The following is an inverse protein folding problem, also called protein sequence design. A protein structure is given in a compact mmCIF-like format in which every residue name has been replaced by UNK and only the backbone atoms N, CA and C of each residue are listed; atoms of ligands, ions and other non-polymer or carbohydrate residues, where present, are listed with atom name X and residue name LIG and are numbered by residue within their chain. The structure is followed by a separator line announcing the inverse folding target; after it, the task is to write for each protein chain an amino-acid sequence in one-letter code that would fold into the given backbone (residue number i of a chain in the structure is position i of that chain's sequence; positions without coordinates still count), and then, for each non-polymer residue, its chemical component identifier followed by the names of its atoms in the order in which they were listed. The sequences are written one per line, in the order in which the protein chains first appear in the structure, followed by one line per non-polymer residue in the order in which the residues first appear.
data_IF_590227711201
#
_entry.id   IF_590227711201
#
_cell.length_a   1.000
_cell.length_b   1.000
_cell.length_c   1.000
_cell.angle_alpha   90.00
_cell.angle_beta   90.00
_cell.angle_gamma   90.00
#
_symmetry.space_group_name_H-M   'P 1'
#
loop_
_entity.id
_entity.type
_entity.pdbx_description
1 polymer ?
#
# COMPACT_ATOMS: atom_id res chain seq x y z
N UNK A 1 -9.04 11.71 18.95
CA UNK A 1 -8.98 10.03 19.16
C UNK A 1 -8.17 9.22 18.16
N UNK A 2 -7.13 9.30 17.86
CA UNK A 2 -6.02 8.67 17.08
C UNK A 2 -4.50 8.18 18.24
N UNK A 3 -4.12 8.20 19.29
CA UNK A 3 -3.47 7.66 20.27
C UNK A 3 -3.40 6.30 20.60
N UNK A 4 -4.72 5.62 20.58
CA UNK A 4 -4.83 4.40 20.90
C UNK A 4 -4.04 3.62 19.95
N UNK A 5 -4.20 3.44 18.71
CA UNK A 5 -3.39 2.95 18.11
C UNK A 5 -1.83 2.55 18.05
N UNK A 6 -1.55 3.25 18.31
CA UNK A 6 0.05 3.66 18.79
C UNK A 6 0.56 2.98 19.96
N UNK A 7 -0.33 3.19 20.94
CA UNK A 7 -0.22 2.02 22.42
C UNK A 7 -0.10 0.79 22.33
N UNK A 8 -1.13 0.15 21.31
CA UNK A 8 -1.45 -1.06 21.35
C UNK A 8 -0.25 -2.07 20.34
N UNK A 9 0.21 -1.30 19.62
CA UNK A 9 0.98 -1.80 18.44
C UNK A 9 2.12 -2.81 19.34
N UNK A 10 2.65 -2.87 20.46
CA UNK A 10 3.45 -3.75 20.94
C UNK A 10 2.57 -4.92 20.83
N UNK A 11 1.27 -4.82 21.80
CA UNK A 11 0.44 -5.81 21.74
C UNK A 11 0.27 -6.88 20.69
N UNK A 12 -0.34 -5.91 19.82
CA UNK A 12 -0.58 -6.21 18.60
C UNK A 12 0.02 -6.90 17.64
N UNK A 13 1.64 -6.64 17.98
CA UNK A 13 2.57 -7.18 17.12
C UNK A 13 3.12 -8.66 18.22
N UNK A 14 2.95 -9.15 19.71
CA UNK A 14 3.40 -10.18 19.96
C UNK A 14 2.38 -11.10 20.21
N UNK A 15 0.68 -10.75 19.96
CA UNK A 15 -0.43 -11.67 19.30
C UNK A 15 -0.03 -12.14 17.90
N UNK A 16 0.30 -11.26 17.15
CA UNK A 16 0.32 -11.79 15.73
C UNK A 16 1.62 -12.55 15.92
N UNK A 17 2.62 -12.55 16.23
CA UNK A 17 4.17 -13.78 16.21
C UNK A 17 3.62 -14.97 16.88
N UNK A 18 2.78 -14.96 18.30
CA UNK A 18 2.31 -15.87 18.66
C UNK A 18 1.45 -16.60 17.87
N UNK A 19 0.31 -15.99 17.03
CA UNK A 19 -0.84 -16.55 16.14
C UNK A 19 0.08 -17.35 14.96
N UNK A 20 1.21 -16.76 14.44
CA UNK A 20 2.30 -17.04 13.52
C UNK A 20 3.35 -18.05 13.65
N UNK A 21 3.17 -18.34 14.90
CA UNK A 21 4.76 -18.92 15.83
C UNK A 21 5.05 -21.01 14.85
N UNK A 22 3.93 -21.44 14.10
CA UNK A 22 4.29 -22.62 13.25
C UNK A 22 4.33 -22.31 12.26
N UNK A 23 5.20 -23.35 11.74
CA UNK A 23 5.60 -23.19 10.14
C UNK A 23 4.90 -22.87 9.13
N UNK A 24 4.81 -21.95 8.56
CA UNK A 24 3.95 -21.40 7.20
C UNK A 24 2.44 -21.04 7.81
N UNK A 25 2.76 -20.72 8.85
CA UNK A 25 1.41 -19.93 9.60
C UNK A 25 1.18 -18.79 9.13
N UNK A 26 2.68 -18.09 8.93
CA UNK A 26 2.76 -16.31 7.91
C UNK A 26 2.43 -16.32 6.85
N UNK A 27 2.36 -17.94 6.05
CA UNK A 27 2.29 -17.54 4.72
C UNK A 27 0.60 -17.88 4.17
N UNK A 28 0.01 -18.95 4.98
CA UNK A 28 -1.53 -19.42 5.14
C UNK A 28 -2.20 -17.81 5.76
N UNK A 29 -2.07 -17.16 6.80
CA UNK A 29 -2.54 -15.94 6.62
C UNK A 29 -2.38 -14.77 5.91
N UNK A 30 -1.35 -14.91 5.12
CA UNK A 30 -1.37 -14.25 4.29
C UNK A 30 -2.13 -14.47 3.05
N UNK A 31 -2.10 -15.27 2.82
CA UNK A 31 -3.51 -15.86 1.75
C UNK A 31 -4.62 -15.87 2.07
N UNK A 32 -5.05 -16.06 3.19
CA UNK A 32 -5.99 -15.70 3.69
C UNK A 32 -6.78 -14.37 4.33
N UNK A 33 -5.91 -13.57 4.17
CA UNK A 33 -5.91 -11.89 4.29
C UNK A 33 -5.36 -11.42 2.51
N UNK A 34 -5.47 -11.79 1.66
CA UNK A 34 -4.76 -11.88 0.10
C UNK A 34 -3.58 -10.57 0.06
N UNK A 35 -3.29 -10.99 0.83
CA UNK A 35 -1.70 -10.07 1.07
C UNK A 35 -0.61 -11.20 0.55
N UNK A 36 0.41 -10.57 0.47
CA UNK A 36 1.45 -10.96 -0.65
C UNK A 36 2.57 -11.98 0.53
N UNK A 37 2.87 -13.03 0.81
CA UNK A 37 3.32 -13.79 1.31
C UNK A 37 4.96 -12.65 2.00
N UNK A 38 5.57 -12.19 1.23
CA UNK A 38 6.47 -11.63 1.67
C UNK A 38 6.42 -10.02 2.18
N UNK A 39 4.96 -9.38 2.07
CA UNK A 39 4.63 -8.33 2.96
C UNK A 39 4.32 -8.68 4.21
N UNK A 40 3.41 -9.94 3.92
CA UNK A 40 2.96 -10.66 5.78
C UNK A 40 4.00 -10.92 6.72
N UNK A 41 5.27 -11.75 6.00
CA UNK A 41 6.61 -11.11 6.33
C UNK A 41 7.40 -9.85 7.07
N UNK A 42 6.93 -8.87 6.50
CA UNK A 42 7.55 -7.43 6.96
C UNK A 42 6.99 -7.20 8.23
N UNK A 43 5.49 -7.64 8.40
CA UNK A 43 4.84 -7.22 9.07
C UNK A 43 4.94 -7.95 10.40
N UNK A 44 5.06 -9.61 10.41
CA UNK A 44 5.13 -10.48 11.21
C UNK A 44 7.11 -9.59 12.22
N UNK A 45 7.67 -9.94 11.63
CA UNK A 45 8.98 -9.88 11.54
C UNK A 45 9.17 -8.18 12.44
N UNK A 46 8.55 -7.40 12.17
CA UNK A 46 8.10 -5.88 12.75
C UNK A 46 9.18 -4.98 12.08
N UNK A 47 9.14 -5.07 10.88
CA UNK A 47 9.79 -4.37 9.96
C UNK A 47 8.44 -3.70 9.33
N UNK A 48 7.58 -3.27 9.38
CA UNK A 48 6.35 -2.98 8.92
C UNK A 48 5.57 -2.36 9.70
N UNK A 49 4.70 -1.05 10.56
CA UNK A 49 3.64 -1.07 10.68
C UNK A 49 2.17 -1.34 10.12
N UNK A 50 1.62 -1.63 10.98
CA UNK A 50 -0.04 -2.08 10.49
C UNK A 50 -0.90 -0.66 10.80
N UNK A 51 -2.04 -1.46 10.19
CA UNK A 51 -3.55 -0.51 11.50
C UNK A 51 -4.26 -1.31 12.15
N UNK A 52 -5.39 -0.68 12.88
CA UNK A 52 -5.99 -1.18 13.84
C UNK A 52 -7.10 -1.61 12.66
N UNK A 53 -7.18 -1.58 11.11
CA UNK A 53 -7.80 -2.17 10.03
C UNK A 53 -7.49 -3.65 9.99
N UNK A 54 -6.40 -3.44 9.89
CA UNK A 54 -5.21 -4.81 9.90
C UNK A 54 -5.45 -6.14 10.66
N UNK A 55 -5.69 -5.48 12.07
CA UNK A 55 -5.56 -6.00 13.15
C UNK A 55 -7.52 -6.63 13.28
N UNK A 56 -8.32 -5.89 12.86
CA UNK A 56 -9.77 -6.18 12.75
C UNK A 56 -9.80 -7.55 11.81
N UNK A 57 -8.96 -7.39 10.66
CA UNK A 57 -9.06 -8.20 9.70
C UNK A 57 -8.18 -9.62 10.00
N UNK A 58 -7.89 -9.49 10.61
CA UNK A 58 -7.14 -10.70 11.14
C UNK A 58 -7.55 -11.82 12.01
N UNK A 59 -8.62 -10.64 12.93
CA UNK A 59 -9.16 -11.30 14.04
C UNK A 59 -10.91 -11.74 13.12
N UNK A 60 -11.21 -10.90 12.32
CA UNK A 60 -12.63 -11.38 11.30
C UNK A 60 -12.19 -12.48 10.26
N UNK A 61 -10.84 -12.84 10.00
CA UNK A 61 -10.52 -13.87 8.96
C UNK A 61 -10.00 -15.22 9.65
N UNK A 62 -9.92 -15.23 10.86
CA UNK A 62 -9.14 -16.09 12.08
C UNK A 62 -10.48 -16.43 13.01
N UNK A 63 -11.65 -15.59 12.93
CA UNK A 63 -12.86 -15.95 13.92
C UNK A 63 -12.36 -15.58 15.25
N UNK A 64 -11.10 -15.05 15.43
CA UNK A 64 -11.07 -14.25 17.24
C UNK A 64 -12.19 -13.29 17.51
N UNK A 65 -12.74 -13.35 18.34
CA UNK A 65 -13.04 -12.55 19.31
C UNK A 65 -13.57 -11.04 18.89
N UNK A 66 -13.95 -9.83 18.70
CA UNK A 66 -13.53 -8.91 18.45
C UNK A 66 -13.00 -7.91 19.73
N UNK A 67 -11.83 -7.50 19.38
CA UNK A 67 -10.88 -6.92 20.37
C UNK A 67 -10.15 -7.74 21.28
N UNK A 68 -9.74 -9.04 20.37
CA UNK A 68 -8.93 -10.26 21.12
C UNK A 68 -7.58 -9.75 21.02
N UNK A 69 -6.84 -8.79 20.46
CA UNK A 69 -5.91 -8.61 19.46
C UNK A 69 -5.50 -7.31 20.39
N UNK A 70 -6.50 -6.37 21.38
CA UNK A 70 -6.05 -5.57 21.62
C UNK A 70 -5.35 -6.06 23.46
N UNK A 71 -5.70 -7.34 24.11
CA UNK A 71 -5.02 -7.42 25.29
C UNK A 71 -4.13 -8.74 24.96
N UNK A 72 -3.40 -8.71 25.96
CA UNK A 72 -1.85 -9.52 26.21
C UNK A 72 -2.53 -10.90 26.13
N UNK A 73 -2.37 -12.22 25.21
CA UNK A 73 -3.01 -13.13 25.13
C UNK A 73 -1.16 -14.15 25.52
N UNK A 74 -1.86 -15.52 25.74
CA UNK A 74 -0.81 -16.54 25.97
C UNK A 74 -1.28 -17.47 24.77
N UNK A 75 -0.35 -18.37 24.69
CA UNK A 75 -0.24 -19.66 23.48
C UNK A 75 -2.18 -20.12 23.79
N UNK A 76 -2.17 -20.70 25.13
CA UNK A 76 -3.02 -21.27 25.60
C UNK A 76 -4.45 -20.79 25.41
N UNK A 77 -4.55 -19.39 24.82
CA UNK A 77 -5.79 -18.78 25.12
C UNK A 77 -6.21 -18.67 23.65
N UNK A 78 -5.73 -18.81 22.73
CA UNK A 78 -6.12 -18.79 21.56
C UNK A 78 -7.29 -19.80 21.49
N UNK A 79 -8.85 -19.21 20.29
CA UNK A 79 -9.57 -20.12 20.31
C UNK A 79 -9.20 -21.40 19.39
N UNK A 80 -9.51 -22.71 19.65
CA UNK A 80 -9.14 -23.76 18.83
C UNK A 80 -9.60 -23.53 17.43
N UNK A 81 -10.79 -23.02 16.53
CA UNK A 81 -11.04 -22.52 16.12
C UNK A 81 -10.25 -21.48 15.44
N UNK A 82 -9.84 -20.67 16.02
CA UNK A 82 -8.72 -19.69 15.36
C UNK A 82 -7.16 -20.20 14.34
N UNK A 83 -7.10 -21.44 16.00
CA UNK A 83 -5.99 -22.13 15.08
C UNK A 83 -6.23 -23.23 14.09
N UNK A 84 -7.08 -23.74 14.28
CA UNK A 84 -7.62 -24.59 12.87
C UNK A 84 -7.99 -23.85 11.72
N UNK A 85 -8.55 -22.51 11.47
CA UNK A 85 -8.75 -21.98 11.06
C UNK A 85 -7.30 -21.18 9.88
N UNK A 86 -6.07 -21.04 10.69
CA UNK A 86 -4.50 -20.62 10.40
C UNK A 86 -4.05 -22.19 9.83
N UNK A 87 -4.36 -23.19 10.38
CA UNK A 87 -3.99 -24.24 10.06
C UNK A 87 -3.95 -24.92 8.42
N UNK A 88 -5.71 -24.52 8.34
CA UNK A 88 -6.27 -25.64 7.18
C UNK A 88 -6.41 -24.31 6.14
N UNK A 89 -5.66 -23.08 6.67
CA UNK A 89 -6.22 -21.91 5.12
C UNK A 89 -7.72 -21.71 5.43
N UNK A 90 -8.49 -21.92 6.22
CA UNK A 90 -9.66 -21.42 6.42
C UNK A 90 -10.88 -20.76 6.96
N UNK A 91 -10.43 -19.25 6.33
CA UNK A 91 -11.26 -17.85 6.61
C UNK A 91 -12.22 -18.34 6.21
N UNK A 92 -12.56 -17.75 7.88
CA UNK A 92 -14.12 -17.68 8.41
C UNK A 92 -14.57 -15.83 8.32
N UNK A 93 -14.43 -15.31 7.36
CA UNK A 93 -15.12 -14.36 7.19
C UNK A 93 -14.09 -13.78 5.58
N UNK A 94 -13.94 -12.88 4.59
CA UNK A 94 -13.75 -12.65 3.58
C UNK A 94 -13.08 -10.81 4.00
N UNK A 95 -11.74 -10.79 4.31
CA UNK A 95 -11.25 -9.73 4.61
C UNK A 95 -11.39 -8.58 3.33
N UNK A 96 -11.65 -7.41 3.45
CA UNK A 96 -12.30 -6.44 2.46
C UNK A 96 -11.53 -4.92 2.84
N UNK A 97 -10.78 -5.17 3.65
CA UNK A 97 -10.17 -3.54 3.71
C UNK A 97 -8.65 -4.00 2.70
N UNK A 98 -8.35 -2.25 2.42
CA UNK A 98 -7.01 -2.17 2.01
C UNK A 98 -5.50 -2.01 2.91
N UNK A 99 -5.07 -3.02 2.85
CA UNK A 99 -3.94 -2.38 3.72
C UNK A 99 -3.04 -1.82 2.59
N UNK A 100 -3.32 0.16 2.65
CA UNK A 100 -2.32 1.07 2.60
C UNK A 100 -2.20 1.46 4.06
N UNK A 101 -0.50 1.05 3.50
CA UNK A 101 0.12 1.53 4.79
C UNK A 101 -0.37 2.61 5.90
N UNK A 102 0.28 2.89 6.81
CA UNK A 102 -0.51 3.65 7.80
C UNK A 102 0.15 4.71 7.11
N UNK A 103 -0.52 5.94 6.69
CA UNK A 103 -0.12 7.05 6.47
C UNK A 103 0.67 7.44 7.48
N UNK A 104 2.68 7.86 7.64
CA UNK A 104 3.17 8.50 8.51
C UNK A 104 2.66 9.66 8.98
N UNK A 105 2.73 10.35 9.96
CA UNK A 105 2.47 11.09 10.85
C UNK A 105 3.32 11.96 10.27
N UNK A 106 2.95 13.24 9.78
CA UNK A 106 4.02 13.97 9.51
C UNK A 106 5.14 14.81 10.26
N UNK A 107 5.95 14.59 10.67
CA UNK A 107 6.93 15.02 10.90
C UNK A 107 7.46 16.24 10.92
N UNK A 108 6.67 17.18 10.69
CA UNK A 108 6.77 18.60 10.89
C UNK A 108 7.37 19.22 12.17
N UNK A 109 8.42 18.96 12.42
CA UNK A 109 8.86 19.99 13.77
C UNK A 109 9.04 21.24 12.76
N UNK A 110 8.18 22.50 13.15
CA UNK A 110 7.76 23.83 12.79
C UNK A 110 9.43 24.19 13.46
N UNK A 111 10.41 24.45 13.04
CA UNK A 111 11.27 25.57 13.77
C UNK A 111 10.86 26.24 13.14
N UNK A 112 10.23 27.53 13.10
CA UNK A 112 10.18 29.49 12.90
C UNK A 112 11.51 29.04 12.54
N UNK A 113 11.53 29.50 11.29
CA UNK A 113 12.40 30.22 9.91
C UNK A 113 11.50 31.97 10.22
N UNK A 114 12.31 32.23 11.33
CA UNK A 114 12.26 34.18 11.19
C UNK A 114 12.94 34.76 12.22
N UNK A 115 13.32 35.26 12.78
CA UNK A 115 13.97 36.21 14.19
C UNK A 115 15.53 36.66 14.35
N UNK A 116 15.72 37.29 13.66
CA UNK A 116 16.88 38.36 14.21
C UNK A 116 18.42 38.26 14.23
N UNK A 117 18.95 38.71 13.86
CA UNK A 117 20.84 39.12 14.05
C UNK A 117 20.83 39.52 15.10
N UNK A 118 21.74 39.26 16.20
CA UNK A 118 22.58 39.31 17.17
C UNK A 118 23.08 38.49 18.10
N UNK A 119 24.03 38.72 18.67
CA UNK A 119 25.64 38.69 18.74
C UNK A 119 26.33 38.37 19.37
N UNK A 120 27.86 37.95 19.14
CA UNK A 120 28.72 37.61 19.77
C UNK A 120 29.24 36.22 20.69
N UNK A 121 30.21 35.81 19.80
CA UNK A 121 31.12 35.14 20.02
C UNK A 121 31.38 34.30 21.08
N UNK A 122 31.72 32.93 20.63
CA UNK A 122 33.42 32.58 21.25
C UNK A 122 33.49 30.93 20.86
N UNK A 123 35.26 30.52 20.47
CA UNK A 123 35.65 30.06 19.99
C UNK A 123 35.92 28.44 19.90
N UNK A 124 35.73 27.70 18.75
CA UNK A 124 36.63 26.15 18.62
C UNK A 124 35.84 24.80 19.25
N UNK A 125 37.06 23.57 19.06
CA UNK A 125 36.37 22.93 17.83
C UNK A 125 36.65 21.63 18.00
N UNK A 126 35.54 20.28 16.84
CA UNK A 126 35.97 19.39 17.19
C UNK A 126 34.20 18.48 17.05
N UNK A 127 34.98 17.39 15.66
CA UNK A 127 33.15 16.85 15.29
C UNK A 127 33.53 16.22 14.08
N UNK A 128 34.42 15.33 13.41
CA UNK A 128 34.47 14.55 12.72
C UNK A 128 32.81 14.65 11.80
N UNK A 129 32.48 15.08 10.38
CA UNK A 129 31.24 14.13 10.21
C UNK A 129 31.98 12.87 8.96
N UNK A 130 31.93 11.69 10.46
CA UNK A 130 31.99 10.47 9.74
C UNK A 130 30.57 9.74 9.40
N UNK A 131 29.59 10.19 8.77
CA UNK A 131 28.26 9.84 8.10
C UNK A 131 27.95 10.19 7.31
N UNK A 132 27.99 10.83 6.63
CA UNK A 132 27.31 11.44 5.16
C UNK A 132 27.05 10.44 3.99
N UNK A 133 28.00 9.38 3.51
CA UNK A 133 28.54 8.66 2.26
C UNK A 133 27.59 7.58 1.98
N UNK A 134 27.11 7.08 2.89
CA UNK A 134 26.33 5.28 2.59
C UNK A 134 24.65 5.29 2.32
N UNK A 135 24.23 6.52 1.55
CA UNK A 135 22.50 7.17 1.58
C UNK A 135 22.50 7.17 -0.46
N UNK A 136 23.63 7.08 -1.19
CA UNK A 136 22.98 7.30 -2.50
C UNK A 136 22.43 5.61 -3.19
N UNK A 137 23.26 4.05 -2.88
CA UNK A 137 23.42 3.23 -3.30
C UNK A 137 21.37 2.76 -3.03
N UNK A 138 21.18 2.85 -2.25
CA UNK A 138 19.71 1.99 -1.89
C UNK A 138 18.76 3.09 -2.43
N UNK A 139 18.96 4.28 -2.29
CA UNK A 139 17.76 5.07 -2.93
C UNK A 139 17.90 5.20 -4.79
N UNK A 140 19.12 4.76 -4.88
CA UNK A 140 19.28 4.41 -6.72
C UNK A 140 18.32 2.85 -6.94
N UNK A 141 18.97 2.32 -5.90
CA UNK A 141 18.14 1.17 -6.41
C UNK A 141 16.45 0.94 -6.58
N UNK A 142 15.91 1.83 -5.13
CA UNK A 142 14.66 1.89 -4.96
C UNK A 142 13.79 2.85 -6.16
N UNK A 143 14.06 3.73 -6.65
CA UNK A 143 13.92 4.41 -7.97
C UNK A 143 14.50 3.55 -8.80
N UNK A 144 15.04 2.45 -9.40
CA UNK A 144 14.94 2.11 -10.58
C UNK A 144 13.70 0.87 -10.51
N UNK A 145 13.77 0.38 -8.96
CA UNK A 145 12.64 -0.33 -9.34
C UNK A 145 11.21 0.25 -9.23
N UNK A 146 11.02 1.57 -8.89
CA UNK A 146 9.80 2.15 -9.19
C UNK A 146 9.56 2.74 -10.66
N UNK A 147 10.98 3.19 -11.36
CA UNK A 147 10.69 3.57 -13.04
C UNK A 147 10.47 1.86 -13.58
N UNK A 148 10.86 0.66 -12.94
CA UNK A 148 10.36 -0.61 -13.79
C UNK A 148 8.78 -0.83 -13.64
N UNK A 149 8.30 -0.22 -12.25
CA UNK A 149 7.40 -0.78 -11.99
C UNK A 149 6.21 0.27 -12.93
N UNK A 150 6.59 1.69 -12.92
CA UNK A 150 6.03 2.53 -13.66
C UNK A 150 5.80 2.09 -15.10
N UNK A 151 6.65 1.40 -16.07
CA UNK A 151 6.90 0.81 -17.37
C UNK A 151 6.11 -0.24 -17.11
N UNK A 152 6.14 -1.37 -16.29
CA UNK A 152 4.66 -2.51 -16.31
C UNK A 152 3.50 -1.74 -15.95
N UNK A 153 3.11 -0.59 -15.34
CA UNK A 153 1.43 0.15 -15.62
C UNK A 153 1.91 0.68 -16.68
N UNK A 154 2.44 1.01 -17.58
CA UNK A 154 2.61 1.73 -18.90
C UNK A 154 2.31 0.50 -19.89
N UNK A 155 2.84 -0.09 -19.93
CA UNK A 155 2.91 -1.81 -20.47
C UNK A 155 1.03 -2.28 -20.48
N UNK A 156 0.51 -2.40 -19.09
CA UNK A 156 -1.10 -3.20 -19.02
C UNK A 156 -1.63 -1.78 -19.71
N UNK A 157 -1.65 -0.94 -19.29
CA UNK A 157 -2.60 0.46 -20.29
C UNK A 157 -2.43 0.88 -21.78
N UNK A 158 -1.41 0.39 -22.38
CA UNK A 158 -0.89 0.18 -23.76
C UNK A 158 -1.62 -1.23 -24.04
N UNK A 159 -1.29 -2.16 -23.75
CA UNK A 159 -1.86 -3.54 -23.71
C UNK A 159 -2.98 -4.36 -23.17
N UNK A 160 -4.69 -3.67 -23.32
CA UNK A 160 -5.67 -4.10 -22.93
C UNK A 160 -5.82 -5.69 -23.21
N UNK A 161 -6.78 -6.09 -22.41
CA UNK A 161 -7.25 -7.16 -22.74
C UNK A 161 -8.32 -7.49 -23.80
N UNK A 162 -9.28 -5.81 -23.99
CA UNK A 162 -9.78 -5.24 -25.04
C UNK A 162 -9.34 -4.04 -25.75
N UNK A 163 -9.36 -4.34 -27.00
CA UNK A 163 -9.13 -2.99 -27.64
C UNK A 163 -10.19 -2.26 -27.66
N UNK A 164 -9.67 -1.03 -27.64
CA UNK A 164 -10.87 0.23 -27.16
C UNK A 164 -11.57 -0.16 -28.50
N UNK A 165 -11.00 0.08 -29.91
CA UNK A 165 -11.99 0.21 -31.06
C UNK A 165 -13.16 -1.01 -31.17
N UNK A 166 -12.16 -2.47 -30.84
CA UNK A 166 -13.27 -3.14 -30.43
C UNK A 166 -14.40 -3.67 -29.51
N UNK A 167 -14.41 -2.70 -28.70
CA UNK A 167 -15.21 -2.59 -27.40
C UNK A 167 -16.38 -1.77 -28.13
N UNK A 168 -15.90 -0.46 -28.76
CA UNK A 168 -16.70 -0.09 -29.85
C UNK A 168 -17.56 -0.34 -30.29
N UNK A 169 -16.85 -1.01 -31.47
CA UNK A 169 -17.60 -1.43 -32.50
C UNK A 169 -18.63 -2.78 -31.94
N UNK A 170 -18.66 -3.45 -31.04
CA UNK A 170 -19.59 -4.06 -30.29
C UNK A 170 -20.83 -3.63 -29.72
N UNK A 171 -20.17 -2.33 -28.93
CA UNK A 171 -21.30 -1.36 -28.36
C UNK A 171 -22.13 -0.67 -29.61
N UNK A 172 -21.51 -0.39 -30.83
CA UNK A 172 -22.53 0.10 -31.85
C UNK A 172 -22.96 -1.16 -32.41
N UNK A 173 -22.77 -2.33 -32.65
CA UNK A 173 -23.51 -3.53 -32.96
C UNK A 173 -24.59 -3.63 -32.21
N UNK A 174 -24.50 -3.76 -30.87
CA UNK A 174 -25.98 -3.19 -29.85
C UNK A 174 -26.79 -2.45 -29.83
N UNK A 175 -26.29 -0.94 -30.15
CA UNK A 175 -27.25 -0.18 -30.65
C UNK A 175 -27.49 -0.05 -31.56
N UNK A 176 -27.27 -0.92 -33.03
CA UNK A 176 -28.18 -0.71 -33.67
C UNK A 176 -29.16 -2.22 -33.94
N UNK A 177 -28.80 -3.18 -33.17
CA UNK A 177 -29.32 -4.37 -32.74
C UNK A 177 -30.74 -3.71 -32.62
N UNK A 178 -30.62 -3.19 -31.06
CA UNK A 178 -31.39 -2.36 -30.16
C UNK A 178 -32.30 -1.55 -30.29
N UNK A 179 -32.38 -0.53 -30.96
CA UNK A 179 -32.55 0.73 -31.03
C UNK A 179 -32.70 1.71 -29.86
N UNK A 180 -32.06 1.67 -29.01
CA UNK A 180 -32.64 1.94 -27.81
C UNK A 180 -32.59 3.27 -28.00
N UNK A 181 -33.40 3.91 -26.94
CA UNK A 181 -33.82 5.36 -27.30
C UNK A 181 -32.43 6.55 -26.76
N UNK A 182 -33.20 8.06 -27.55
CA UNK A 182 -31.70 8.82 -28.09
C UNK A 182 -30.92 9.33 -26.75
N UNK A 183 -31.91 9.44 -25.72
CA UNK A 183 -30.92 9.91 -24.16
C UNK A 183 -30.09 7.87 -23.59
N UNK A 184 -30.09 7.15 -23.99
CA UNK A 184 -29.57 5.57 -23.71
C UNK A 184 -28.16 5.85 -24.43
N UNK A 185 -28.36 6.10 -25.77
CA UNK A 185 -27.07 6.10 -27.26
C UNK A 185 -26.58 7.25 -26.72
N UNK A 186 -26.38 8.45 -26.26
CA UNK A 186 -25.88 9.54 -25.79
C UNK A 186 -24.71 9.40 -24.53
N UNK A 187 -25.66 8.60 -23.27
CA UNK A 187 -24.94 7.86 -22.20
C UNK A 187 -23.96 6.75 -22.05
N UNK A 188 -23.95 5.82 -23.61
CA UNK A 188 -23.61 4.74 -23.85
C UNK A 188 -22.22 5.69 -24.50
N UNK A 189 -22.66 6.59 -25.77
CA UNK A 189 -21.42 7.03 -26.30
C UNK A 189 -20.30 8.03 -25.29
N UNK A 190 -21.34 8.77 -24.74
CA UNK A 190 -20.53 9.39 -23.46
C UNK A 190 -19.54 8.61 -22.33
N UNK A 191 -19.78 7.69 -21.78
CA UNK A 191 -19.59 6.75 -21.41
C UNK A 191 -17.94 6.28 -22.01
N UNK A 192 -18.37 5.56 -23.35
CA UNK A 192 -16.85 5.75 -24.20
C UNK A 192 -16.01 6.18 -24.34
N UNK A 193 -16.73 7.91 -24.84
CA UNK A 193 -15.53 9.00 -24.79
C UNK A 193 -14.61 9.22 -23.67
N UNK A 194 -15.45 9.14 -22.17
CA UNK A 194 -15.02 8.98 -21.24
C UNK A 194 -13.78 8.09 -20.91
N UNK A 195 -14.03 6.79 -20.70
CA UNK A 195 -13.10 5.94 -20.78
C UNK A 195 -11.89 6.04 -21.63
N UNK A 196 -12.11 6.48 -22.85
CA UNK A 196 -10.36 6.70 -23.49
C UNK A 196 -9.93 8.12 -23.34
N UNK A 197 -10.44 9.35 -23.10
CA UNK A 197 -10.21 10.22 -22.53
C UNK A 197 -9.44 10.16 -20.87
N UNK A 198 -9.98 9.23 -19.88
CA UNK A 198 -9.14 8.88 -18.98
C UNK A 198 -8.15 7.91 -19.26
N UNK A 199 -8.19 6.82 -19.98
CA UNK A 199 -6.98 6.09 -20.44
C UNK A 199 -6.32 6.59 -21.05
N UNK A 200 -5.85 8.12 -21.87
CA UNK A 200 -5.27 8.78 -22.16
C UNK A 200 -4.61 9.99 -21.23
N UNK A 201 -4.89 10.46 -20.24
CA UNK A 201 -4.81 11.35 -19.40
C UNK A 201 -3.55 10.40 -18.38
N UNK A 202 -3.91 8.92 -18.03
CA UNK A 202 -3.42 8.13 -16.82
C UNK A 202 -2.25 7.97 -17.72
N UNK A 203 -2.05 7.83 -19.26
CA UNK A 203 -0.55 7.74 -19.89
C UNK A 203 0.26 8.99 -19.74
N UNK A 204 -0.46 9.46 -19.91
CA UNK A 204 0.44 11.08 -19.60
C UNK A 204 0.77 11.36 -18.03
N UNK A 205 0.32 11.04 -17.51
CA UNK A 205 0.66 11.02 -16.19
C UNK A 205 1.53 10.00 -15.17
N UNK A 206 1.72 8.72 -15.97
CA UNK A 206 2.56 7.76 -16.29
C UNK A 206 4.15 7.89 -17.03
N UNK A 207 3.80 8.92 -18.12
CA UNK A 207 5.09 9.38 -18.93
C UNK A 207 5.50 10.56 -18.05
N UNK A 208 4.70 11.21 -17.14
CA UNK A 208 5.34 12.15 -16.51
C UNK A 208 5.87 11.62 -15.23
N UNK A 209 5.58 10.61 -14.92
CA UNK A 209 5.88 10.16 -13.38
C UNK A 209 7.39 9.52 -14.03
N UNK A 210 7.16 8.76 -14.76
CA UNK A 210 8.59 7.96 -15.14
C UNK A 210 9.34 8.97 -15.36
N UNK A 211 9.30 10.36 -15.98
CA UNK A 211 10.47 11.27 -16.49
C UNK A 211 10.74 11.90 -15.26
N UNK A 212 10.09 12.29 -14.16
CA UNK A 212 10.23 12.99 -12.57
C UNK A 212 11.45 11.41 -12.30
N UNK A 213 10.85 10.28 -12.00
CA UNK A 213 11.82 9.26 -11.65
C UNK A 213 13.32 8.99 -12.03
N UNK A 214 13.30 9.50 -13.01
CA UNK A 214 14.68 9.23 -14.03
C UNK A 214 15.27 10.70 -13.96
N UNK A 215 14.80 11.88 -14.18
CA UNK A 215 15.20 12.91 -14.05
C UNK A 215 16.05 13.36 -12.24
N UNK A 216 15.11 12.48 -11.43
CA UNK A 216 15.77 12.72 -9.79
C UNK A 216 17.03 12.23 -9.57
N UNK A 217 17.24 11.85 -10.94
CA UNK A 217 19.10 11.01 -10.46
C UNK A 217 20.65 11.87 -11.44
N UNK A 218 19.97 12.53 -12.39
CA UNK A 218 20.64 13.07 -13.30
C UNK A 218 20.92 14.60 -12.61
N UNK A 219 20.56 15.12 -11.19
CA UNK A 219 20.78 16.53 -10.55
C UNK A 219 21.79 15.66 -9.46
N UNK A 220 22.88 15.30 -9.93
CA UNK A 220 24.09 15.03 -9.02
C UNK A 220 25.56 16.00 -9.50
N UNK A 221 25.56 16.68 -8.96
CA UNK A 221 27.10 17.69 -10.10
C UNK A 221 28.31 16.11 -9.57
#
# INVERSE_FOLDING_TARGET
MEDSGAALMPVWRANLAMLTREVGAVTRLARMMTFSESYMKLIVSGRRDFSAEFVRGVEAVTGLPEGWMDERHETGEVPPQARAAIADEAPRARFRGTAHPVRKAPVLRAEPIFGQRAGSRTDAPGGTPAGAAKRPAGTRKIRELAAQDVRKLERHLSMLPVEPGALRARIEDVIAQTEPDEHVRADLEGRLEQIEKHRELLLRHISRLYALLTRTGDEEP
#
